data_IF_765771040558
#
_entry.id   IF_765771040558
#
_cell.length_a   1.000
_cell.length_b   1.000
_cell.length_c   1.000
_cell.angle_alpha   90.00
_cell.angle_beta   90.00
_cell.angle_gamma   90.00
#
_symmetry.space_group_name_H-M   'P 1'
#
loop_
_entity.id
_entity.type
_entity.pdbx_description
1 polymer ?
#
# COMPACT_ATOMS: atom_id res chain seq x y z
N UNK A 1 36.34 -63.92 -5.96
CA UNK A 1 35.55 -64.68 -4.04
C UNK A 1 34.09 -64.27 -4.50
N UNK A 2 33.21 -64.76 -4.17
CA UNK A 2 32.14 -64.41 -4.27
C UNK A 2 31.28 -64.62 -3.06
N UNK A 3 30.73 -63.48 -2.15
CA UNK A 3 29.84 -63.75 -1.37
C UNK A 3 28.53 -63.15 -1.84
N UNK A 4 27.69 -63.83 -1.93
CA UNK A 4 26.27 -63.79 -2.09
C UNK A 4 25.58 -63.51 -0.39
N UNK A 5 24.24 -62.66 -0.47
CA UNK A 5 23.75 -62.33 1.04
C UNK A 5 22.43 -62.06 0.44
N UNK A 6 21.54 -63.13 1.38
CA UNK A 6 20.00 -63.26 1.30
C UNK A 6 19.47 -62.35 1.00
N UNK A 7 18.28 -62.06 0.83
CA UNK A 7 16.96 -61.47 0.47
C UNK A 7 16.36 -62.33 1.71
N UNK A 8 15.77 -61.38 2.81
CA UNK A 8 14.50 -61.65 3.21
C UNK A 8 13.33 -60.72 2.77
N UNK A 9 12.42 -61.87 2.67
CA UNK A 9 11.06 -61.69 2.28
C UNK A 9 10.32 -61.28 3.43
N UNK A 10 9.49 -59.90 4.10
CA UNK A 10 8.37 -60.01 4.72
C UNK A 10 7.25 -59.85 4.27
N UNK A 11 6.53 -60.82 4.31
CA UNK A 11 5.10 -60.11 3.41
C UNK A 11 4.41 -59.76 4.91
N UNK A 12 3.21 -59.24 4.64
CA UNK A 12 2.51 -58.28 5.72
C UNK A 12 1.14 -57.95 4.77
N UNK A 13 0.51 -58.49 5.14
CA UNK A 13 -1.01 -58.63 4.32
C UNK A 13 -1.72 -57.06 4.99
N UNK A 14 -2.64 -57.33 3.73
CA UNK A 14 -3.74 -56.44 3.30
C UNK A 14 -4.02 -54.91 4.48
N UNK A 15 -4.39 -53.88 3.71
CA UNK A 15 -5.20 -52.93 4.23
C UNK A 15 -5.72 -52.28 3.04
N UNK A 16 -6.43 -52.27 2.35
CA UNK A 16 -7.28 -51.29 0.90
C UNK A 16 -7.22 -50.33 1.11
N UNK A 17 -6.57 -49.56 0.76
CA UNK A 17 -6.97 -47.81 0.01
C UNK A 17 -7.30 -47.51 -0.88
N UNK A 18 -8.70 -47.53 -0.98
CA UNK A 18 -9.50 -47.09 -2.43
C UNK A 18 -8.92 -45.53 -2.60
N UNK A 19 -8.22 -45.69 -3.61
CA UNK A 19 -7.52 -44.83 -4.43
C UNK A 19 -8.65 -44.22 -5.62
N UNK A 20 -9.46 -43.43 -4.84
CA UNK A 20 -10.49 -42.35 -5.60
C UNK A 20 -9.57 -41.09 -6.03
N UNK A 21 -9.75 -41.30 -7.61
CA UNK A 21 -8.93 -40.57 -8.59
C UNK A 21 -9.56 -39.33 -8.46
N UNK A 22 -9.33 -38.11 -7.21
CA UNK A 22 -9.83 -36.93 -7.85
C UNK A 22 -9.13 -36.39 -8.55
N UNK A 23 -10.20 -36.59 -10.42
CA UNK A 23 -9.87 -35.60 -11.26
C UNK A 23 -9.96 -33.88 -11.00
N UNK A 24 -8.77 -33.42 -10.70
CA UNK A 24 -8.32 -32.13 -10.68
C UNK A 24 -8.48 -31.55 -11.92
N UNK A 25 -9.79 -31.21 -12.62
CA UNK A 25 -10.31 -29.96 -13.35
C UNK A 25 -9.23 -29.04 -13.09
N UNK A 26 -8.19 -28.45 -13.02
CA UNK A 26 -7.71 -27.02 -13.38
C UNK A 26 -8.29 -26.35 -13.77
N UNK A 27 -9.53 -25.85 -13.13
CA UNK A 27 -10.40 -24.33 -13.46
C UNK A 27 -9.01 -23.49 -13.51
N UNK A 28 -9.24 -22.88 -14.70
CA UNK A 28 -7.98 -21.84 -15.16
C UNK A 28 -9.24 -20.82 -14.45
N UNK A 29 -8.73 -20.49 -13.18
CA UNK A 29 -9.56 -19.22 -12.55
C UNK A 29 -8.85 -17.98 -13.42
N UNK A 30 -9.55 -17.56 -13.59
CA UNK A 30 -8.88 -16.27 -15.04
C UNK A 30 -8.36 -15.17 -13.59
N UNK A 31 -7.22 -15.03 -13.49
CA UNK A 31 -6.65 -13.68 -12.77
C UNK A 31 -6.96 -12.63 -13.02
N UNK A 32 -8.14 -12.04 -13.50
CA UNK A 32 -9.20 -10.94 -13.17
C UNK A 32 -9.62 -10.31 -12.16
N UNK A 33 -8.87 -9.76 -10.94
CA UNK A 33 -9.04 -9.36 -9.85
C UNK A 33 -7.82 -7.96 -9.54
N UNK A 34 -8.37 -6.47 -10.51
CA UNK A 34 -8.24 -5.59 -10.26
C UNK A 34 -7.82 -5.08 -9.12
N UNK A 35 -6.37 -5.18 -8.76
CA UNK A 35 -5.72 -5.03 -7.58
C UNK A 35 -5.85 -3.45 -7.31
N UNK A 36 -6.79 -2.70 -7.93
CA UNK A 36 -6.62 -1.45 -7.70
C UNK A 36 -7.60 -0.48 -6.59
N UNK A 37 -8.50 -1.74 -5.89
CA UNK A 37 -9.43 -1.48 -4.90
C UNK A 37 -8.47 -1.51 -3.37
N UNK A 38 -7.88 -2.17 -2.83
CA UNK A 38 -7.28 -1.97 -1.83
C UNK A 38 -6.68 -1.26 -1.09
N UNK A 39 -6.75 0.29 -1.64
CA UNK A 39 -6.44 1.50 -0.79
C UNK A 39 -7.66 1.96 -0.48
N UNK A 40 -8.07 1.80 0.67
CA UNK A 40 -9.03 2.27 1.17
C UNK A 40 -9.16 3.21 2.39
N UNK A 41 -9.43 4.18 2.53
CA UNK A 41 -10.31 4.91 3.76
C UNK A 41 -10.68 4.67 4.62
N UNK A 42 -10.39 4.13 5.88
CA UNK A 42 -10.97 3.31 7.00
C UNK A 42 -11.43 3.78 8.11
N UNK A 43 -11.51 5.19 7.85
CA UNK A 43 -11.98 6.29 8.97
C UNK A 43 -13.63 6.08 8.90
N UNK A 44 -14.20 6.47 9.92
CA UNK A 44 -15.65 6.19 10.42
C UNK A 44 -16.03 7.49 9.84
N UNK A 45 -15.21 8.91 9.84
CA UNK A 45 -15.52 9.91 9.19
C UNK A 45 -15.77 9.97 7.70
N UNK A 46 -14.54 9.16 7.04
CA UNK A 46 -14.73 8.53 5.75
C UNK A 46 -15.71 7.87 5.04
N UNK A 47 -16.79 7.02 5.78
CA UNK A 47 -17.74 6.46 5.64
C UNK A 47 -19.31 7.48 6.15
N UNK A 48 -18.87 8.12 7.04
CA UNK A 48 -19.79 9.77 7.18
C UNK A 48 -20.02 10.29 5.76
N UNK A 49 -19.07 10.67 5.56
CA UNK A 49 -18.88 11.43 4.42
C UNK A 49 -19.11 10.76 3.40
N UNK A 50 -19.43 9.33 2.99
CA UNK A 50 -19.48 8.99 1.30
C UNK A 50 -21.16 9.05 1.28
N UNK A 51 -21.91 8.38 2.63
CA UNK A 51 -22.86 8.48 3.34
C UNK A 51 -23.79 9.99 3.22
N UNK A 52 -23.19 10.75 3.18
CA UNK A 52 -23.66 12.57 3.23
C UNK A 52 -23.47 12.87 2.18
N UNK A 53 -22.90 12.63 0.94
CA UNK A 53 -22.39 12.80 -0.54
C UNK A 53 -23.71 12.11 -1.28
N UNK A 54 -23.67 10.48 -0.83
CA UNK A 54 -24.58 9.88 -1.05
C UNK A 54 -26.63 10.21 -0.85
N UNK A 55 -26.50 10.80 0.17
CA UNK A 55 -27.70 11.40 1.09
C UNK A 55 -27.81 12.59 0.45
N UNK A 56 -26.72 13.65 -0.03
CA UNK A 56 -27.55 14.90 -0.60
C UNK A 56 -27.57 14.59 -2.05
N UNK A 57 -26.72 13.36 -2.92
CA UNK A 57 -27.09 13.27 -3.99
C UNK A 57 -28.80 12.68 -4.13
N UNK A 58 -29.28 12.46 -3.27
CA UNK A 58 -30.23 11.23 -3.28
C UNK A 58 -31.75 12.54 -2.70
N UNK A 59 -31.38 13.62 -1.85
CA UNK A 59 -32.07 14.71 -1.15
C UNK A 59 -32.79 15.37 -2.33
N UNK A 60 -32.58 15.65 -3.04
CA UNK A 60 -33.38 16.55 -4.00
C UNK A 60 -32.19 18.14 -4.61
N UNK A 61 -30.97 17.29 -4.76
CA UNK A 61 -29.84 18.85 -5.41
C UNK A 61 -30.43 19.44 -6.85
N UNK A 62 -31.45 18.92 -7.11
CA UNK A 62 -32.29 19.03 -8.19
C UNK A 62 -32.93 20.60 -8.31
N UNK A 63 -33.64 21.07 -7.13
CA UNK A 63 -34.57 21.89 -7.12
C UNK A 63 -33.75 23.09 -6.73
N UNK A 64 -32.72 22.96 -6.05
CA UNK A 64 -31.43 24.13 -5.69
C UNK A 64 -30.48 24.30 -6.72
N UNK A 65 -30.58 23.54 -7.85
CA UNK A 65 -29.65 23.47 -8.68
C UNK A 65 -30.37 24.72 -9.87
N UNK A 66 -31.57 24.49 -9.76
CA UNK A 66 -32.33 25.82 -10.65
C UNK A 66 -32.35 26.80 -10.46
N UNK A 67 -32.69 27.15 -8.82
CA UNK A 67 -32.48 28.41 -8.61
C UNK A 67 -31.07 29.34 -8.67
N UNK A 68 -30.04 28.19 -8.73
CA UNK A 68 -28.42 28.03 -8.58
C UNK A 68 -27.99 28.84 -10.04
N UNK A 69 -28.89 28.48 -10.78
CA UNK A 69 -28.44 28.34 -12.38
C UNK A 69 -29.10 30.10 -12.96
N UNK A 70 -29.50 30.71 -12.26
CA UNK A 70 -29.58 32.11 -12.47
C UNK A 70 -28.78 33.08 -12.51
N UNK A 71 -27.62 32.83 -11.67
CA UNK A 71 -26.52 34.08 -12.07
C UNK A 71 -25.15 33.79 -11.83
N UNK A 72 -24.85 32.73 -12.73
CA UNK A 72 -23.95 32.29 -12.77
C UNK A 72 -22.64 32.08 -13.68
N UNK A 73 -21.79 33.24 -14.00
CA UNK A 73 -20.15 33.03 -13.85
C UNK A 73 -19.34 32.94 -13.06
N UNK A 74 -19.54 34.25 -12.11
CA UNK A 74 -18.97 34.27 -10.75
C UNK A 74 -18.57 33.22 -9.87
N UNK A 75 -19.89 32.57 -9.41
CA UNK A 75 -20.20 32.10 -8.40
C UNK A 75 -19.47 30.73 -8.52
N UNK A 76 -19.85 30.28 -9.87
CA UNK A 76 -19.39 28.90 -9.97
C UNK A 76 -17.54 28.74 -9.92
N UNK A 77 -17.09 29.68 -10.42
CA UNK A 77 -15.47 29.82 -10.24
C UNK A 77 -14.90 29.41 -8.71
N UNK A 78 -15.92 30.26 -7.95
CA UNK A 78 -15.76 30.67 -6.27
C UNK A 78 -15.70 29.17 -5.81
N UNK A 79 -16.88 28.56 -6.45
CA UNK A 79 -17.23 27.54 -5.59
C UNK A 79 -16.50 25.95 -6.03
N UNK A 80 -16.26 26.19 -7.06
CA UNK A 80 -15.00 25.11 -7.81
C UNK A 80 -13.70 25.27 -7.09
N UNK A 81 -12.81 26.40 -6.56
CA UNK A 81 -12.12 26.91 -6.42
C UNK A 81 -12.04 26.45 -4.61
N UNK A 82 -13.15 26.51 -4.45
CA UNK A 82 -13.31 26.39 -2.49
C UNK A 82 -13.26 24.84 -2.55
N UNK A 83 -13.98 24.27 -3.31
CA UNK A 83 -13.73 22.57 -3.36
C UNK A 83 -12.86 22.15 -3.18
N UNK A 84 -11.75 22.40 -4.44
CA UNK A 84 -10.68 22.27 -4.82
C UNK A 84 -9.69 22.37 -4.00
N UNK A 85 -9.42 23.69 -3.18
CA UNK A 85 -8.72 24.07 -1.95
C UNK A 85 -9.11 23.57 -0.44
N UNK A 86 -10.16 22.62 -0.66
CA UNK A 86 -10.86 22.23 0.50
C UNK A 86 -10.11 20.34 0.24
N UNK A 87 -10.37 19.82 -0.79
CA UNK A 87 -9.26 18.77 -1.28
C UNK A 87 -7.67 18.90 -1.10
N UNK A 88 -7.12 20.11 -1.44
CA UNK A 88 -5.48 19.90 -1.36
C UNK A 88 -5.49 20.22 0.06
N UNK A 89 -6.02 20.89 0.53
CA UNK A 89 -6.01 21.11 2.14
C UNK A 89 -6.22 19.62 2.76
N UNK A 90 -7.21 18.78 2.63
CA UNK A 90 -6.73 17.98 3.22
C UNK A 90 -5.79 16.72 2.87
N UNK A 91 -5.51 16.96 1.73
CA UNK A 91 -4.44 15.89 1.49
C UNK A 91 -2.81 16.04 2.04
N UNK A 92 -2.62 17.69 1.80
CA UNK A 92 -1.48 18.27 2.63
C UNK A 92 -1.94 17.83 3.99
N UNK A 93 -2.99 17.96 4.52
CA UNK A 93 -2.84 17.33 6.38
C UNK A 93 -2.58 16.13 6.49
N UNK A 94 -3.19 15.29 5.43
CA UNK A 94 -3.16 14.01 5.42
C UNK A 94 -1.28 13.64 5.72
N UNK A 95 -0.64 13.99 4.47
CA UNK A 95 0.50 13.63 3.87
C UNK A 95 1.47 13.86 5.59
N UNK A 96 0.89 15.73 5.86
CA UNK A 96 1.91 16.07 7.25
C UNK A 96 1.61 15.48 8.41
N UNK A 97 0.13 14.38 8.39
CA UNK A 97 0.05 13.11 9.20
C UNK A 97 0.30 12.42 9.10
N UNK A 98 0.88 11.95 8.18
CA UNK A 98 1.91 10.61 7.45
C UNK A 98 3.07 10.27 7.96
N UNK A 99 3.70 12.16 7.63
CA UNK A 99 5.60 12.33 7.52
C UNK A 99 5.64 12.14 9.37
N UNK A 100 4.57 12.92 9.91
CA UNK A 100 4.82 13.13 11.46
C UNK A 100 4.99 11.43 12.20
N UNK A 101 3.68 10.81 12.32
CA UNK A 101 3.67 9.64 12.42
C UNK A 101 4.62 8.13 12.07
N UNK A 102 5.35 8.73 10.80
CA UNK A 102 6.36 8.01 10.50
C UNK A 102 7.69 8.01 11.56
N UNK A 103 7.88 9.42 11.76
CA UNK A 103 9.25 9.79 12.66
C UNK A 103 8.93 9.42 13.99
N UNK A 104 7.78 8.78 14.26
CA UNK A 104 7.91 8.87 15.77
C UNK A 104 8.63 7.26 15.84
N UNK A 105 8.56 6.48 15.28
CA UNK A 105 9.26 4.94 15.31
C UNK A 105 10.62 5.01 15.27
N UNK A 106 11.54 6.28 14.53
CA UNK A 106 12.75 6.37 14.62
C UNK A 106 13.33 5.83 15.81
N UNK A 107 14.39 4.18 15.15
CA UNK A 107 15.23 3.62 16.37
C UNK A 107 14.57 2.42 16.91
N UNK A 108 13.25 1.99 16.61
CA UNK A 108 12.57 0.98 16.36
C UNK A 108 13.60 -0.05 15.37
N UNK A 109 13.82 -1.28 16.23
CA UNK A 109 14.66 -2.10 15.49
C UNK A 109 13.96 -3.37 14.51
N UNK A 110 14.82 -3.07 13.80
CA UNK A 110 14.63 -3.98 12.55
C UNK A 110 14.12 -5.70 12.81
N UNK A 111 13.05 -6.45 12.18
CA UNK A 111 12.35 -7.19 12.11
C UNK A 111 11.93 -7.96 11.13
N UNK A 112 12.37 -9.42 10.50
CA UNK A 112 11.75 -9.53 9.57
C UNK A 112 10.67 -10.21 9.65
N UNK A 113 9.66 -9.67 8.76
CA UNK A 113 7.82 -9.89 9.28
C UNK A 113 7.52 -9.20 10.01
N UNK A 114 7.80 -7.96 10.48
CA UNK A 114 7.12 -7.07 11.74
C UNK A 114 6.21 -6.20 11.47
N UNK A 115 5.41 -5.89 12.04
CA UNK A 115 4.44 -4.98 11.35
C UNK A 115 4.25 -4.05 13.46
N UNK A 116 4.59 -4.19 14.19
CA UNK A 116 4.56 -3.36 15.10
C UNK A 116 5.61 -2.91 15.82
N UNK A 117 5.22 -1.64 16.57
CA UNK A 117 6.13 -1.18 17.24
C UNK A 117 7.64 -1.91 18.02
N UNK A 118 7.31 -3.05 18.25
CA UNK A 118 7.90 -4.24 18.66
C UNK A 118 9.29 -4.61 17.71
N UNK A 119 9.00 -4.15 16.64
CA UNK A 119 9.84 -4.39 15.13
C UNK A 119 8.97 -4.32 14.25
N UNK A 120 9.98 -3.61 13.05
CA UNK A 120 9.35 -3.57 11.56
C UNK A 120 10.49 -4.44 10.64
N UNK A 121 9.66 -4.56 9.21
CA UNK A 121 10.33 -4.84 8.50
C UNK A 121 9.89 -3.64 7.63
N UNK A 122 10.90 -3.20 6.45
CA UNK A 122 10.61 -2.29 5.52
C UNK A 122 8.91 -1.88 5.11
N UNK A 123 8.41 -2.80 4.52
CA UNK A 123 6.82 -2.69 4.07
C UNK A 123 6.12 -2.93 5.35
N UNK A 124 6.10 -3.46 6.17
CA UNK A 124 5.55 -3.64 7.42
C UNK A 124 5.67 -2.40 7.92
N UNK A 125 6.59 -1.54 8.50
CA UNK A 125 6.66 -0.26 8.60
C UNK A 125 5.89 0.70 7.81
N UNK A 126 6.11 0.75 6.41
CA UNK A 126 4.77 1.61 5.10
C UNK A 126 3.93 1.19 6.23
N UNK A 127 3.27 0.08 6.12
CA UNK A 127 1.63 -0.25 5.93
C UNK A 127 1.17 0.24 7.62
N UNK A 128 1.87 0.36 8.70
CA UNK A 128 1.83 0.14 9.98
C UNK A 128 1.22 1.90 9.91
N UNK A 129 2.40 2.85 9.53
CA UNK A 129 2.33 4.00 9.10
C UNK A 129 0.78 4.87 8.78
N UNK A 130 0.82 3.98 7.26
CA UNK A 130 -0.34 4.41 6.51
C UNK A 130 -1.79 3.87 7.07
N UNK A 131 -1.61 3.19 7.87
CA UNK A 131 -2.80 2.49 8.45
C UNK A 131 -3.36 3.48 10.29
N UNK A 132 -2.37 4.20 10.43
CA UNK A 132 -2.60 5.46 11.35
C UNK A 132 -3.23 6.73 10.74
N UNK A 133 -3.42 6.11 9.56
CA UNK A 133 -4.02 7.83 8.77
C UNK A 133 -4.94 7.07 8.25
N UNK A 134 -5.38 5.77 8.27
CA UNK A 134 -6.95 5.84 8.19
C UNK A 134 -6.43 4.82 6.20
N UNK A 135 -5.37 4.60 6.23
CA UNK A 135 -4.99 4.13 4.49
C UNK A 135 -4.13 2.58 4.25
N UNK A 136 -4.97 1.93 3.91
CA UNK A 136 -4.46 0.70 3.73
C UNK A 136 -3.80 0.01 2.75
N UNK A 137 -2.29 -0.23 2.80
CA UNK A 137 -1.43 -0.85 1.99
C UNK A 137 -1.12 -2.19 2.42
N UNK A 138 -0.76 -2.81 1.02
CA UNK A 138 -0.67 -4.19 0.59
C UNK A 138 0.95 -4.41 1.43
N UNK A 139 1.06 -6.05 1.82
CA UNK A 139 2.11 -6.18 2.98
C UNK A 139 3.41 -6.04 2.84
N UNK A 140 3.49 -6.51 1.12
CA UNK A 140 5.14 -6.40 0.64
C UNK A 140 5.39 -5.30 -0.30
N UNK A 141 7.07 -5.33 -0.11
CA UNK A 141 7.84 -4.24 -0.85
C UNK A 141 6.82 -3.90 -2.54
N UNK A 142 7.03 -5.23 -3.13
CA UNK A 142 6.67 -5.26 -4.75
C UNK A 142 5.05 -5.12 -4.61
N UNK A 143 4.10 -5.45 -3.93
CA UNK A 143 3.02 -5.27 -3.83
C UNK A 143 2.67 -3.94 -3.60
N UNK A 144 3.18 -3.27 -3.03
CA UNK A 144 2.87 -2.05 -2.34
C UNK A 144 3.49 -0.96 -3.87
N UNK A 145 4.50 -1.63 -4.21
CA UNK A 145 5.06 -0.68 -5.56
C UNK A 145 3.89 -0.72 -7.01
N UNK A 146 3.32 -1.83 -7.23
CA UNK A 146 2.28 -2.45 -8.01
C UNK A 146 0.97 -1.91 -7.73
N UNK A 147 0.97 -1.74 -6.54
CA UNK A 147 -0.38 -0.77 -6.05
C UNK A 147 -0.31 0.50 -6.40
N UNK A 148 0.65 1.16 -5.98
CA UNK A 148 0.74 2.50 -5.53
C UNK A 148 0.69 3.24 -6.99
N UNK A 149 0.77 4.38 -7.51
CA UNK A 149 -0.07 5.04 -8.68
C UNK A 149 1.75 5.72 -9.13
N UNK A 150 2.06 5.97 -10.08
CA UNK A 150 2.99 6.91 -10.97
C UNK A 150 2.69 8.25 -10.59
N UNK A 151 3.62 8.96 -10.59
CA UNK A 151 3.42 10.12 -9.76
C UNK A 151 4.00 11.07 -11.18
N UNK A 152 2.83 11.84 -11.42
CA UNK A 152 2.36 13.24 -12.87
C UNK A 152 3.19 14.23 -12.64
N UNK A 153 2.96 14.84 -11.38
CA UNK A 153 3.09 15.94 -10.60
C UNK A 153 4.60 16.02 -9.29
N UNK A 154 5.81 15.83 -9.68
CA UNK A 154 6.92 15.79 -8.64
C UNK A 154 6.35 14.64 -7.59
N UNK A 155 7.76 14.62 -6.58
CA UNK A 155 7.55 13.81 -5.58
C UNK A 155 6.79 15.09 -4.16
N UNK A 156 5.85 14.05 -3.48
CA UNK A 156 6.02 14.98 -2.59
C UNK A 156 5.74 13.99 -1.12
N UNK A 157 6.18 15.02 0.09
CA UNK A 157 6.17 14.24 1.44
C UNK A 157 4.84 13.35 1.66
N UNK A 158 5.59 11.80 1.97
CA UNK A 158 4.64 11.11 2.01
C UNK A 158 4.10 9.90 0.47
N UNK A 159 4.76 10.35 -0.26
CA UNK A 159 4.93 9.38 -1.56
C UNK A 159 5.72 7.81 -1.13
N UNK A 160 5.92 7.08 -1.66
CA UNK A 160 6.67 5.80 -1.59
C UNK A 160 7.76 5.48 -2.49
N UNK A 161 8.91 5.62 -1.69
CA UNK A 161 10.17 5.71 -2.61
C UNK A 161 10.77 3.94 -2.73
N UNK A 162 11.12 3.58 -3.35
CA UNK A 162 11.71 1.81 -4.03
C UNK A 162 12.88 1.64 -4.51
N UNK A 163 13.62 0.71 -3.17
CA UNK A 163 14.62 0.30 -3.88
C UNK A 163 14.63 -1.34 -4.52
N UNK A 164 15.76 -1.65 -5.16
CA UNK A 164 16.23 -2.85 -4.87
C UNK A 164 17.53 -3.25 -4.10
N UNK A 165 17.07 -4.23 -3.19
CA UNK A 165 18.16 -4.22 -2.17
C UNK A 165 18.65 -5.58 -2.42
N UNK A 166 17.84 -6.60 -2.08
CA UNK A 166 18.34 -7.89 -1.59
C UNK A 166 17.63 -8.83 -2.42
N UNK A 167 16.70 -8.80 -3.31
CA UNK A 167 16.24 -9.34 -4.00
C UNK A 167 15.94 -8.10 -5.53
N UNK A 168 15.65 -9.23 -6.70
CA UNK A 168 15.37 -8.13 -7.78
C UNK A 168 14.15 -7.67 -7.98
N UNK A 169 13.78 -6.68 -8.48
CA UNK A 169 12.38 -5.94 -8.70
C UNK A 169 12.63 -5.03 -7.17
N UNK A 170 11.33 -4.40 -6.61
CA UNK A 170 11.41 -3.48 -5.46
C UNK A 170 10.80 -4.24 -4.59
N UNK A 171 12.15 -4.70 -3.75
CA UNK A 171 12.59 -5.52 -2.43
C UNK A 171 12.41 -4.29 -1.14
N UNK A 172 13.08 -3.13 -1.57
CA UNK A 172 12.79 -2.21 -0.52
C UNK A 172 11.96 -1.05 -0.37
N UNK A 173 11.44 -0.65 0.45
CA UNK A 173 10.57 0.65 0.40
C UNK A 173 10.60 1.45 1.68
N UNK A 174 9.89 2.60 1.11
CA UNK A 174 10.32 3.72 2.12
C UNK A 174 9.41 4.97 2.22
N UNK A 175 9.04 5.97 3.27
CA UNK A 175 8.07 6.98 3.06
C UNK A 175 9.17 8.45 2.81
N UNK A 176 8.40 9.32 1.40
CA UNK A 176 9.85 10.28 1.00
C UNK A 176 9.45 11.21 2.46
N UNK A 177 9.97 12.25 2.88
CA UNK A 177 10.08 13.44 3.63
C UNK A 177 9.68 14.52 2.90
N UNK A 178 10.57 14.55 1.46
CA UNK A 178 11.15 15.51 0.75
C UNK A 178 12.29 15.95 1.14
N UNK A 179 13.06 16.96 -0.24
CA UNK A 179 14.18 17.67 -0.01
C UNK A 179 15.26 16.02 0.39
N UNK A 180 15.10 14.87 -0.96
CA UNK A 180 15.86 13.85 -1.01
C UNK A 180 16.01 13.11 -0.14
N UNK A 181 15.46 13.14 0.83
CA UNK A 181 14.92 12.25 2.51
C UNK A 181 14.01 11.50 2.14
N UNK A 182 14.18 10.32 3.04
CA UNK A 182 13.45 9.37 3.28
C UNK A 182 13.09 8.55 4.58
N UNK A 183 12.01 8.27 5.09
CA UNK A 183 12.24 6.92 6.22
C UNK A 183 12.01 5.75 5.71
N UNK A 184 12.57 4.87 6.67
CA UNK A 184 12.50 3.48 6.36
C UNK A 184 12.83 2.55 7.72
N UNK A 185 12.30 1.87 7.36
CA UNK A 185 12.83 0.40 8.10
C UNK A 185 14.27 -0.39 8.12
N UNK A 186 15.56 -0.07 8.41
CA UNK A 186 17.12 -0.65 7.44
C UNK A 186 17.21 -2.17 8.62
N UNK A 187 17.93 -2.50 8.92
CA UNK A 187 18.85 -3.77 9.30
C UNK A 187 19.24 -3.10 10.75
N UNK A 188 19.38 -1.55 10.70
CA UNK A 188 19.89 -0.74 11.49
C UNK A 188 18.73 0.01 12.72
N UNK A 189 17.37 -0.82 12.39
CA UNK A 189 16.13 0.16 12.10
C UNK A 189 15.66 0.83 12.04
N UNK A 190 14.60 1.94 12.43
CA UNK A 190 13.86 2.62 11.60
C UNK A 190 15.06 3.87 11.98
N UNK A 191 14.89 4.70 10.48
CA UNK A 191 15.82 5.29 10.14
C UNK A 191 15.96 6.46 8.77
N UNK A 192 15.86 7.78 9.10
CA UNK A 192 16.62 8.94 7.86
C UNK A 192 17.39 8.52 6.95
N UNK A 193 17.41 8.38 5.48
CA UNK A 193 18.70 8.11 4.86
C UNK A 193 18.34 9.25 3.31
N UNK A 194 19.13 9.70 2.90
CA UNK A 194 19.09 10.16 1.29
C UNK A 194 19.38 9.42 0.60
N UNK A 195 18.43 9.95 -0.70
CA UNK A 195 18.56 8.86 -2.10
C UNK A 195 19.36 9.08 -2.73
N UNK A 196 20.09 10.14 -2.54
CA UNK A 196 21.89 10.78 -3.02
C UNK A 196 22.59 10.06 -2.55
N UNK A 197 22.81 8.94 -1.66
CA UNK A 197 23.61 8.52 -0.64
C UNK A 197 24.30 6.91 -1.39
N UNK A 198 25.78 6.70 -1.86
CA UNK A 198 25.46 6.12 -2.76
C UNK A 198 25.02 4.40 -2.74
N UNK A 199 24.91 4.06 -1.29
CA UNK A 199 24.05 3.14 -1.62
C UNK A 199 22.28 3.19 -2.53
N UNK A 200 21.90 4.10 -1.49
CA UNK A 200 20.45 3.88 -2.45
C UNK A 200 20.40 4.58 -3.83
N UNK A 201 21.38 5.09 -3.69
CA UNK A 201 21.48 5.88 -5.68
C UNK A 201 21.40 4.87 -6.50
N UNK A 202 22.56 3.76 -6.08
CA UNK A 202 22.63 2.89 -7.02
C UNK A 202 21.60 1.67 -6.89
N UNK A 203 20.65 1.95 -5.90
CA UNK A 203 19.29 0.97 -5.75
C UNK A 203 18.02 1.66 -6.39
N UNK A 204 17.89 2.78 -6.73
CA UNK A 204 17.11 3.54 -6.76
C UNK A 204 15.77 2.96 -8.15
N UNK A 205 14.52 2.63 -7.34
CA UNK A 205 13.76 2.50 -8.84
C UNK A 205 12.47 3.20 -9.00
N UNK A 206 12.30 4.13 -8.06
CA UNK A 206 11.24 5.30 -8.39
C UNK A 206 10.11 5.67 -7.23
N UNK A 207 9.92 6.89 -7.40
CA UNK A 207 8.72 7.23 -6.33
C UNK A 207 7.49 6.72 -6.87
N UNK A 208 6.18 6.51 -5.79
CA UNK A 208 5.22 6.59 -6.47
C UNK A 208 4.02 6.44 -5.31
N UNK A 209 2.93 7.19 -5.54
CA UNK A 209 2.01 8.00 -4.58
C UNK A 209 0.89 6.74 -4.21
N UNK A 210 0.49 6.83 -3.11
CA UNK A 210 -0.37 5.98 -2.81
C UNK A 210 -1.80 6.66 -2.97
N UNK A 211 -1.70 8.09 -1.58
CA UNK A 211 -3.09 9.31 -1.63
C UNK A 211 -3.51 9.72 -3.09
N UNK A 212 -4.01 9.19 -3.49
CA UNK A 212 -4.56 10.07 -4.53
C UNK A 212 -5.05 11.67 -4.47
N UNK A 213 -4.49 12.58 -5.02
CA UNK A 213 -4.82 13.88 -5.69
C UNK A 213 -5.81 13.96 -6.78
N UNK A 214 -7.01 13.88 -6.80
CA UNK A 214 -7.43 14.26 -8.08
C UNK A 214 -7.25 15.53 -8.52
#
# INVERSE_FOLDING_TARGET
MVRKLRVALVAILLGGVFFVPVSAKADQATVDTPMVSEFHLITPAARVEQHDLQAAEAAGANADLKMWLGDRRSTRDGAIRRFAKGIINRTSSIAAGLTRSAMRFIGTPYVFGGTSSSGFDCSGYVQHVFAMVGVRVPRTADAQFYAAHKIKNGARPGDLVFFQTYLPGPSHVGIYLGKGKFVHSSSHGVMVSRISDRYWANRYLGMKRVLKTN
#
